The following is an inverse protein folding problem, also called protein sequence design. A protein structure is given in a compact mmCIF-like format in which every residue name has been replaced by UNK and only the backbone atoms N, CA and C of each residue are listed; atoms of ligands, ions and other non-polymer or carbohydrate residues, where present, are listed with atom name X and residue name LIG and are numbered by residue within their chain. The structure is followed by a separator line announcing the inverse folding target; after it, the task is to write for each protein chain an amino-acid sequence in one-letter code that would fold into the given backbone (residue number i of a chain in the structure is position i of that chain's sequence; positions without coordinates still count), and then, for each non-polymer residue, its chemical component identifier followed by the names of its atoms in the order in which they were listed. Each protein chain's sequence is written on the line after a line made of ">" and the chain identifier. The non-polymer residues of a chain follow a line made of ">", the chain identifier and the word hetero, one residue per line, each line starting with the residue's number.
data_IF_468163836371
#
_entry.id   IF_468163836371
#
_cell.length_a   1.000
_cell.length_b   1.000
_cell.length_c   1.000
_cell.angle_alpha   90.00
_cell.angle_beta   90.00
_cell.angle_gamma   90.00
#
_symmetry.space_group_name_H-M   'P 1'
#
loop_
_entity.id
_entity.type
_entity.pdbx_description
1 polymer ?
#
# COMPACT_ATOMS: atom_id res chain seq x y z
N UNK A 1 -3.96 -15.82 -18.24
CA UNK A 1 -3.60 -16.73 -17.42
C UNK A 1 -3.52 -16.06 -16.15
N UNK A 2 -3.30 -16.47 -14.81
CA UNK A 2 -2.87 -15.77 -13.66
C UNK A 2 -1.64 -16.43 -13.47
N UNK A 3 -0.45 -15.30 -13.00
CA UNK A 3 1.09 -15.84 -12.86
C UNK A 3 0.67 -16.08 -11.82
N UNK A 4 2.20 -17.05 -11.06
CA UNK A 4 2.29 -17.40 -9.97
C UNK A 4 2.23 -15.95 -8.41
N UNK A 5 3.41 -15.11 -9.43
CA UNK A 5 4.05 -13.99 -9.20
C UNK A 5 2.46 -12.97 -8.63
N UNK A 6 1.27 -12.90 -9.38
CA UNK A 6 0.40 -12.22 -9.14
C UNK A 6 -0.40 -12.58 -7.96
N UNK A 7 0.07 -13.62 -7.85
CA UNK A 7 -0.82 -14.34 -5.94
C UNK A 7 -0.15 -13.50 -5.25
N UNK A 8 -0.91 -12.95 -4.14
CA UNK A 8 -0.81 -12.53 -2.99
C UNK A 8 -1.56 -12.30 -1.90
N UNK A 9 -0.89 -12.28 -0.53
CA UNK A 9 -1.84 -12.65 0.32
C UNK A 9 -3.15 -11.30 0.46
N UNK A 10 -4.19 -11.35 0.82
CA UNK A 10 -5.24 -10.42 0.33
C UNK A 10 -5.75 -10.47 -0.78
N UNK A 11 -4.79 -11.11 -2.14
CA UNK A 11 -5.80 -10.78 -3.10
C UNK A 11 -7.27 -11.69 -3.42
N UNK A 12 -7.88 -10.80 -4.41
CA UNK A 12 -9.27 -11.04 -4.86
C UNK A 12 -9.06 -11.53 -6.29
N UNK A 13 -10.09 -13.18 -6.35
CA UNK A 13 -9.61 -13.79 -7.37
C UNK A 13 -11.35 -14.44 -7.65
N UNK A 14 -11.87 -14.90 -8.45
CA UNK A 14 -12.97 -15.90 -8.62
C UNK A 14 -12.20 -17.18 -8.38
N UNK A 15 -13.22 -18.08 -7.90
CA UNK A 15 -13.25 -19.04 -8.08
C UNK A 15 -14.72 -19.77 -8.25
N UNK A 16 -14.51 -20.46 -9.50
CA UNK A 16 -16.34 -21.13 -9.42
C UNK A 16 -16.91 -20.16 -9.33
N UNK A 17 -16.44 -18.80 -10.27
CA UNK A 17 -17.71 -18.02 -10.03
C UNK A 17 -17.96 -17.14 -8.87
N UNK A 18 -16.96 -17.51 -7.31
CA UNK A 18 -17.45 -16.63 -6.18
C UNK A 18 -16.01 -16.26 -6.19
N UNK A 19 -16.20 -14.49 -5.63
CA UNK A 19 -15.00 -14.43 -5.15
C UNK A 19 -14.29 -14.53 -4.05
N UNK A 20 -13.25 -15.07 -4.03
CA UNK A 20 -12.01 -15.71 -3.03
C UNK A 20 -10.88 -15.03 -2.65
N UNK A 21 -11.05 -14.78 -1.55
CA UNK A 21 -9.71 -13.93 -0.96
C UNK A 21 -8.26 -15.01 -0.74
N UNK A 22 -7.13 -14.19 -0.96
CA UNK A 22 -6.17 -15.41 -0.85
C UNK A 22 -5.58 -15.10 0.64
N UNK A 23 -5.60 -16.55 1.40
CA UNK A 23 -4.77 -16.35 2.91
C UNK A 23 -4.23 -17.24 3.31
N UNK A 24 -3.57 -17.27 4.32
CA UNK A 24 -2.19 -18.01 4.44
C UNK A 24 -2.59 -19.28 4.26
N UNK A 25 -3.45 -20.66 5.02
CA UNK A 25 -3.60 -21.36 4.29
C UNK A 25 -3.68 -22.40 3.07
N UNK A 26 -4.12 -20.77 2.11
CA UNK A 26 -3.97 -21.54 1.02
C UNK A 26 -2.69 -21.30 -0.16
N UNK A 27 -1.75 -20.63 0.68
CA UNK A 27 -0.18 -21.10 0.22
C UNK A 27 0.35 -22.46 0.27
N UNK A 28 -0.13 -23.58 0.79
CA UNK A 28 0.46 -24.65 0.93
C UNK A 28 0.03 -25.87 -0.13
N UNK A 29 -1.18 -25.12 -0.55
CA UNK A 29 -1.88 -25.90 -1.80
C UNK A 29 -1.98 -24.76 -3.10
N UNK A 30 -1.40 -24.41 -3.15
CA UNK A 30 -0.94 -23.08 -4.06
C UNK A 30 -0.92 -23.31 -5.47
N UNK A 31 -0.08 -24.19 -6.14
CA UNK A 31 -0.07 -24.88 -7.25
C UNK A 31 -1.22 -25.50 -7.83
N UNK A 32 -1.98 -26.55 -7.00
CA UNK A 32 -3.70 -27.17 -7.64
C UNK A 32 -4.43 -25.92 -7.34
N UNK A 33 -4.23 -24.70 -6.60
CA UNK A 33 -5.46 -23.76 -6.57
C UNK A 33 -5.38 -22.88 -7.89
N UNK A 34 -4.22 -22.55 -8.25
CA UNK A 34 -3.88 -21.56 -9.80
C UNK A 34 -4.77 -21.97 -10.58
N UNK A 35 -5.16 -23.10 -11.20
CA UNK A 35 -5.82 -23.41 -12.64
C UNK A 35 -7.43 -23.15 -12.10
N UNK A 36 -7.64 -23.11 -10.78
CA UNK A 36 -9.30 -22.80 -10.55
C UNK A 36 -9.68 -21.58 -10.35
N UNK A 37 -8.50 -21.01 -10.35
CA UNK A 37 -8.46 -18.77 -10.31
C UNK A 37 -8.52 -18.22 -11.09
N UNK A 38 -9.78 -17.59 -10.92
CA UNK A 38 -10.02 -16.53 -12.28
C UNK A 38 -10.04 -15.05 -12.15
N UNK A 39 -9.39 -14.32 -13.23
CA UNK A 39 -9.07 -12.88 -12.71
C UNK A 39 -10.50 -11.80 -12.60
N UNK A 40 -10.65 -11.15 -11.38
CA UNK A 40 -11.43 -10.29 -11.04
C UNK A 40 -11.28 -9.10 -12.05
N UNK A 41 -12.57 -8.31 -13.02
CA UNK A 41 -12.36 -7.60 -14.25
C UNK A 41 -12.73 -6.22 -12.90
N UNK A 42 -11.62 -4.94 -13.53
CA UNK A 42 -11.56 -3.93 -12.65
C UNK A 42 -13.43 -3.18 -13.10
N UNK A 43 -14.32 -3.19 -11.58
CA UNK A 43 -15.87 -2.49 -12.01
C UNK A 43 -15.41 -1.26 -10.94
N UNK A 44 -16.32 -0.44 -10.82
CA UNK A 44 -16.33 0.80 -9.90
C UNK A 44 -16.81 0.49 -8.94
N UNK A 45 -17.66 -0.93 -8.44
CA UNK A 45 -18.13 -1.38 -7.22
C UNK A 45 -17.68 -2.05 -6.47
N UNK A 46 -16.76 -3.33 -7.21
CA UNK A 46 -14.89 -3.11 -6.61
C UNK A 46 -14.15 -2.38 -6.02
N UNK A 47 -13.76 -1.42 -6.75
CA UNK A 47 -12.93 -0.67 -6.02
C UNK A 47 -13.56 0.37 -5.01
N UNK A 48 -14.63 0.07 -4.88
CA UNK A 48 -15.25 1.17 -3.72
C UNK A 48 -15.10 0.07 -2.67
N UNK A 49 -15.28 -0.88 -2.51
CA UNK A 49 -15.09 -1.97 -1.60
C UNK A 49 -13.84 -1.73 -1.35
N UNK A 50 -12.83 -1.45 -1.89
CA UNK A 50 -11.60 -1.38 -1.75
C UNK A 50 -10.96 -0.14 -1.42
N UNK A 51 -12.37 0.85 -1.20
CA UNK A 51 -11.83 1.91 -0.20
C UNK A 51 -11.14 3.26 -1.78
N UNK A 52 -11.65 2.89 -2.65
CA UNK A 52 -11.28 3.73 -3.43
C UNK A 52 -12.91 4.89 -3.50
N UNK A 53 -12.61 6.21 -3.51
CA UNK A 53 -13.60 7.14 -4.17
C UNK A 53 -13.80 6.90 -5.94
N UNK A 54 -14.55 7.67 -6.20
CA UNK A 54 -15.01 7.77 -7.57
C UNK A 54 -16.02 9.19 -7.74
N UNK A 55 -15.30 9.97 -9.08
CA UNK A 55 -15.82 11.12 -9.78
C UNK A 55 -16.97 10.66 -10.57
N UNK A 56 -18.17 10.76 -10.31
CA UNK A 56 -18.95 10.81 -10.72
C UNK A 56 -19.23 11.11 -12.11
N UNK A 57 -19.33 12.28 -12.79
CA UNK A 57 -19.05 12.83 -14.12
C UNK A 57 -17.74 11.86 -14.97
N UNK A 58 -16.72 11.55 -14.73
CA UNK A 58 -15.78 10.90 -15.97
C UNK A 58 -15.29 9.72 -15.38
N UNK A 59 -16.15 8.74 -14.66
CA UNK A 59 -16.42 7.59 -13.74
C UNK A 59 -14.85 7.30 -13.66
N UNK A 60 -13.53 8.35 -13.32
CA UNK A 60 -12.46 8.25 -12.59
C UNK A 60 -12.25 7.80 -11.02
N UNK A 61 -11.84 6.75 -10.62
CA UNK A 61 -11.56 5.79 -9.25
C UNK A 61 -10.76 6.69 -8.73
N UNK A 62 -10.18 7.25 -7.64
CA UNK A 62 -8.90 7.62 -7.00
C UNK A 62 -8.89 7.28 -5.34
N UNK A 63 -7.88 7.03 -5.17
CA UNK A 63 -7.40 7.04 -3.71
C UNK A 63 -6.56 7.40 -3.13
N UNK A 64 -6.46 8.24 -1.98
CA UNK A 64 -5.34 8.61 -1.31
C UNK A 64 -4.37 8.21 -0.32
N UNK A 65 -3.03 8.24 -0.09
CA UNK A 65 -2.45 7.26 0.71
C UNK A 65 -1.19 8.30 0.98
N UNK A 66 -1.07 8.77 2.55
CA UNK A 66 0.18 9.74 2.30
C UNK A 66 0.29 10.65 1.77
N UNK A 67 -0.54 11.32 1.37
CA UNK A 67 -0.27 12.58 0.36
C UNK A 67 -0.10 12.14 -1.05
N UNK A 68 -0.13 11.15 -1.80
CA UNK A 68 -0.01 10.51 -2.66
C UNK A 68 -1.44 10.04 -3.21
N UNK A 69 -2.01 10.44 -4.27
CA UNK A 69 -3.30 10.23 -4.90
C UNK A 69 -2.95 9.50 -6.00
N UNK A 70 -3.34 8.16 -5.89
CA UNK A 70 -3.65 7.23 -7.31
C UNK A 70 -5.07 7.43 -8.14
N UNK A 71 -4.94 7.57 -9.23
CA UNK A 71 -6.15 7.39 -10.14
C UNK A 71 -5.81 6.71 -11.32
N UNK A 72 -7.51 5.91 -11.08
CA UNK A 72 -7.93 4.97 -12.24
C UNK A 72 -8.47 5.44 -13.31
N UNK A 73 -8.37 6.05 -14.66
CA UNK A 73 -9.05 6.42 -15.72
C UNK A 73 -9.62 5.26 -16.12
N UNK A 74 -11.07 5.06 -16.19
CA UNK A 74 -11.54 4.22 -17.43
C UNK A 74 -10.89 4.21 -18.96
N UNK A 75 -10.25 3.36 -19.61
CA UNK A 75 -9.70 3.38 -20.82
C UNK A 75 -10.08 2.54 -21.70
N UNK A 76 -10.09 1.97 -23.03
CA UNK A 76 -10.82 1.35 -24.20
C UNK A 76 -10.17 -0.12 -23.73
N UNK A 77 -11.25 -0.79 -24.15
CA UNK A 77 -10.68 -2.84 -24.32
C UNK A 77 -10.86 -2.98 -23.02
N UNK A 78 -11.68 -2.40 -21.94
CA UNK A 78 -11.96 -3.02 -20.27
C UNK A 78 -10.58 -2.23 -19.46
N UNK A 79 -9.45 -1.51 -19.89
CA UNK A 79 -8.30 -1.88 -19.34
C UNK A 79 -8.48 -0.16 -18.21
N UNK A 80 -8.17 0.27 -17.54
CA UNK A 80 -7.92 1.30 -16.43
C UNK A 80 -6.52 1.60 -16.64
N UNK A 81 -6.68 3.17 -16.92
CA UNK A 81 -5.47 4.06 -17.38
C UNK A 81 -4.69 4.19 -15.46
N UNK A 82 -3.60 3.56 -15.23
CA UNK A 82 -3.37 3.98 -13.89
C UNK A 82 -2.37 5.78 -14.10
N UNK A 83 -2.44 6.47 -13.26
CA UNK A 83 -2.13 7.85 -13.30
C UNK A 83 -2.23 8.31 -11.39
N UNK A 84 -0.73 8.84 -11.48
CA UNK A 84 -0.14 10.07 -10.35
C UNK A 84 -0.56 11.47 -10.79
N UNK A 85 -0.62 12.09 -9.18
CA UNK A 85 -0.12 13.62 -9.00
C UNK A 85 1.20 13.70 -9.95
N UNK A 86 1.46 14.38 -10.97
CA UNK A 86 2.61 14.78 -11.98
C UNK A 86 3.19 13.97 -13.27
N UNK A 87 2.26 12.83 -12.90
CA UNK A 87 2.33 11.55 -13.61
C UNK A 87 1.59 10.68 -14.64
N UNK A 88 0.85 11.81 -15.66
CA UNK A 88 -0.21 11.41 -16.83
C UNK A 88 -0.82 9.76 -17.23
N UNK A 89 0.66 9.31 -17.16
CA UNK A 89 0.12 7.96 -17.57
C UNK A 89 1.73 7.12 -17.39
N UNK A 90 0.64 6.25 -16.18
CA UNK A 90 1.77 5.20 -15.36
C UNK A 90 1.72 3.62 -16.30
N UNK A 91 0.70 3.46 -16.32
CA UNK A 91 0.60 2.33 -17.12
C UNK A 91 -0.75 2.04 -17.03
N UNK A 92 -1.40 0.73 -17.30
CA UNK A 92 -2.79 0.36 -17.54
C UNK A 92 -2.77 -1.21 -16.70
N UNK A 93 -3.72 -1.13 -16.28
CA UNK A 93 -4.54 -2.08 -15.08
C UNK A 93 -5.92 -2.67 -15.83
N UNK A 94 -6.12 -4.31 -15.83
CA UNK A 94 -7.58 -4.72 -16.29
C UNK A 94 -8.00 -5.92 -14.92
N UNK A 95 -7.36 -5.82 -14.30
CA UNK A 95 -7.81 -6.73 -13.47
C UNK A 95 -7.64 -6.34 -11.84
N UNK A 96 -8.78 -6.73 -10.56
CA UNK A 96 -8.86 -6.19 -9.27
C UNK A 96 -7.44 -6.60 -8.38
N UNK A 97 -6.62 -7.60 -8.94
CA UNK A 97 -5.54 -8.37 -8.55
C UNK A 97 -4.00 -7.50 -8.65
N UNK A 98 -4.43 -7.30 -10.23
CA UNK A 98 -3.83 -5.75 -10.42
C UNK A 98 -3.14 -4.12 -9.70
N UNK A 99 -4.55 -3.94 -9.25
CA UNK A 99 -4.55 -2.86 -8.51
C UNK A 99 -4.76 -3.31 -6.93
N UNK A 100 -4.81 -4.37 -6.60
CA UNK A 100 -3.90 -4.39 -5.11
C UNK A 100 -2.83 -4.52 -5.40
N UNK A 101 -2.08 -5.56 -6.45
CA UNK A 101 -0.38 -5.66 -6.56
C UNK A 101 0.39 -4.15 -6.34
N UNK A 102 -0.27 -3.46 -7.56
CA UNK A 102 0.06 -2.31 -7.61
C UNK A 102 0.32 -1.48 -6.47
N UNK A 103 -0.91 -1.39 -5.61
CA UNK A 103 -1.05 -0.52 -4.25
C UNK A 103 0.09 -1.15 -2.80
N UNK A 104 0.10 -2.13 -3.54
CA UNK A 104 0.92 -2.88 -2.24
C UNK A 104 2.54 -3.07 -2.85
N UNK A 105 3.00 -2.87 -3.77
CA UNK A 105 4.35 -2.21 -4.35
C UNK A 105 4.61 -0.74 -4.15
N UNK A 106 3.77 -0.07 -4.18
CA UNK A 106 3.79 1.09 -4.15
C UNK A 106 3.57 2.27 -2.29
N UNK A 107 2.65 1.32 -1.47
CA UNK A 107 2.46 1.81 -0.37
C UNK A 107 2.66 0.54 1.04
N UNK A 108 3.05 -0.41 0.55
CA UNK A 108 3.22 -1.77 1.70
C UNK A 108 2.29 -2.04 2.11
N UNK A 109 1.01 -1.61 1.91
CA UNK A 109 -0.33 -2.20 2.27
C UNK A 109 -0.92 -2.94 1.51
N UNK A 110 -1.96 -3.99 2.10
CA UNK A 110 -3.08 -4.98 1.30
C UNK A 110 -3.99 -3.96 0.96
N UNK A 111 -4.42 -3.73 0.07
CA UNK A 111 -6.11 -3.49 -0.24
C UNK A 111 -6.63 -4.62 -0.20
N UNK A 112 -7.55 -4.63 0.76
CA UNK A 112 -8.47 -5.73 1.64
C UNK A 112 -9.93 -4.92 1.80
N UNK A 113 -10.60 -5.68 1.70
CA UNK A 113 -12.40 -5.24 1.90
C UNK A 113 -12.25 -5.05 3.56
N UNK A 114 -12.65 -3.94 3.92
CA UNK A 114 -12.77 -4.12 5.40
C UNK A 114 -13.86 -4.83 5.66
N UNK A 115 -13.87 -5.82 7.05
CA UNK A 115 -14.92 -6.73 7.16
C UNK A 115 -15.63 -5.77 7.49
N UNK A 116 -17.20 -6.11 6.96
CA UNK A 116 -18.48 -5.38 7.58
C UNK A 116 -18.22 -5.52 9.26
N UNK A 117 -18.69 -4.07 9.48
CA UNK A 117 -18.19 -3.65 11.14
C UNK A 117 -20.04 -4.46 11.24
N UNK A 118 -20.10 -5.49 11.96
CA UNK A 118 -21.34 -5.64 12.52
C UNK A 118 -22.37 -4.70 13.26
N UNK A 119 -23.09 -4.15 12.78
CA UNK A 119 -23.69 -2.73 13.55
C UNK A 119 -24.16 -3.49 15.07
N UNK A 120 -23.15 -3.13 15.72
CA UNK A 120 -23.56 -3.14 17.36
C UNK A 120 -24.60 -1.64 17.45
N UNK A 121 -25.74 -2.21 17.99
CA UNK A 121 -26.86 -1.11 18.65
C UNK A 121 -26.30 -0.06 19.12
N UNK A 122 -26.60 1.37 19.00
CA UNK A 122 -26.02 2.12 19.76
C UNK A 122 -26.87 2.78 20.63
N UNK A 123 -26.25 2.40 22.09
CA UNK A 123 -26.49 3.44 23.18
C UNK A 123 -26.24 4.76 23.00
N UNK A 124 -26.78 5.53 22.80
CA UNK A 124 -26.95 6.84 22.67
C UNK A 124 -26.62 7.60 23.88
N UNK A 125 -25.74 8.03 25.16
CA UNK A 125 -25.53 9.22 25.58
C UNK A 125 -25.40 10.18 25.44
N UNK A 126 -26.36 10.94 26.09
CA UNK A 126 -26.57 12.59 25.73
C UNK A 126 -25.89 13.21 26.58
N UNK A 127 -25.36 14.32 26.44
CA UNK A 127 -24.50 15.66 26.78
C UNK A 127 -23.40 15.86 26.34
N UNK A 128 -22.52 16.13 25.72
CA UNK A 128 -21.64 17.30 26.08
C UNK A 128 -21.78 18.64 24.36
N UNK A 129 -21.66 19.63 24.81
CA UNK A 129 -21.52 20.64 23.96
C UNK A 129 -20.03 20.32 23.05
N UNK A 130 -20.18 20.97 22.14
CA UNK A 130 -19.40 21.19 21.29
C UNK A 130 -19.85 22.32 19.70
N UNK A 131 -19.49 23.31 19.86
CA UNK A 131 -19.59 24.30 18.87
C UNK A 131 -19.52 23.85 17.32
N UNK A 132 -20.50 24.20 16.58
CA UNK A 132 -20.36 23.73 15.40
C UNK A 132 -19.85 24.70 14.75
N UNK A 133 -18.47 24.85 13.82
CA UNK A 133 -18.24 25.33 12.59
C UNK A 133 -18.44 25.10 11.39
N UNK A 134 -19.36 25.39 10.61
CA UNK A 134 -19.79 24.87 9.34
C UNK A 134 -18.64 25.27 8.22
N UNK A 135 -17.87 24.33 7.37
CA UNK A 135 -17.24 24.63 6.43
C UNK A 135 -17.74 23.73 5.55
N UNK A 136 -18.64 24.50 4.51
CA UNK A 136 -19.14 24.35 3.43
C UNK A 136 -18.30 23.72 1.55
N UNK A 137 -18.27 22.18 1.61
CA UNK A 137 -17.90 22.20 0.45
C UNK A 137 -18.77 21.45 -0.23
N UNK A 138 -19.52 22.05 -1.20
CA UNK A 138 -20.24 21.48 -2.22
C UNK A 138 -19.83 20.05 -3.29
N UNK A 139 -20.19 19.29 -2.45
CA UNK A 139 -20.60 17.43 -3.60
C UNK A 139 -20.71 16.66 -2.57
N UNK A 140 -22.24 16.40 -2.85
CA UNK A 140 -22.80 15.09 -2.66
C UNK A 140 -21.94 14.12 -1.10
N UNK A 141 -23.11 14.45 -0.03
CA UNK A 141 -23.76 13.69 0.63
C UNK A 141 -23.05 12.22 1.22
N UNK A 142 -22.09 12.14 1.77
CA UNK A 142 -22.32 11.42 3.54
C UNK A 142 -21.35 10.95 4.20
N UNK A 143 -20.68 12.15 4.90
CA UNK A 143 -19.55 11.96 5.57
C UNK A 143 -19.93 11.10 7.42
N UNK A 144 -19.18 9.93 7.42
CA UNK A 144 -18.89 9.98 8.99
C UNK A 144 -17.59 10.44 9.50
N UNK A 145 -17.26 11.36 9.71
CA UNK A 145 -15.86 11.67 10.41
C UNK A 145 -15.80 10.86 11.70
N UNK A 146 -15.17 10.60 11.51
CA UNK A 146 -13.88 8.94 12.36
C UNK A 146 -12.77 9.74 13.00
N UNK A 147 -12.24 11.15 14.15
CA UNK A 147 -11.19 11.27 14.75
C UNK A 147 -10.51 9.91 14.71
N UNK A 148 -9.69 9.55 14.35
CA UNK A 148 -8.71 8.90 14.92
C UNK A 148 -7.48 9.23 14.77
N UNK A 149 -7.30 9.45 16.00
CA UNK A 149 -6.05 10.21 16.71
C UNK A 149 -5.28 9.14 16.30
N UNK A 150 -4.76 8.81 15.15
CA UNK A 150 -3.33 7.83 14.62
C UNK A 150 -2.19 8.35 15.66
N UNK A 151 -2.14 7.90 16.98
CA UNK A 151 -0.72 7.37 17.68
C UNK A 151 0.18 7.00 16.61
N UNK A 152 1.25 8.08 16.17
CA UNK A 152 2.28 7.30 15.45
C UNK A 152 3.18 6.43 15.77
N UNK A 153 2.60 5.02 15.28
CA UNK A 153 3.96 3.71 15.29
C UNK A 153 4.91 4.60 15.73
N UNK A 154 5.41 4.31 16.75
CA UNK A 154 7.07 4.88 17.07
C UNK A 154 8.10 3.49 16.73
N UNK A 155 7.87 3.80 15.38
CA UNK A 155 9.24 2.36 14.63
C UNK A 155 9.26 3.56 13.09
N UNK A 156 10.13 3.83 12.87
CA UNK A 156 10.69 4.38 11.66
C UNK A 156 11.21 2.80 10.92
N UNK A 157 10.15 2.63 9.86
CA UNK A 157 10.47 1.19 9.37
C UNK A 157 11.50 1.29 8.64
N UNK A 158 13.25 1.23 8.39
CA UNK A 158 13.79 0.86 7.34
C UNK A 158 13.94 0.07 6.77
N UNK A 159 13.89 -0.52 5.71
CA UNK A 159 13.45 -1.70 4.90
C UNK A 159 14.73 -1.88 4.22
N UNK A 160 15.42 -3.14 4.11
CA UNK A 160 16.65 -3.77 3.51
C UNK A 160 16.28 -4.42 2.47
N UNK A 161 16.59 -4.81 1.36
CA UNK A 161 16.14 -5.15 0.39
C UNK A 161 16.82 -6.83 0.40
N UNK A 162 16.18 -7.79 -0.11
CA UNK A 162 16.30 -9.14 0.09
C UNK A 162 17.99 -9.56 -0.50
N UNK A 163 18.71 -8.77 -1.34
CA UNK A 163 19.60 -9.32 -1.97
C UNK A 163 20.66 -8.22 -1.47
N UNK A 164 20.30 -7.72 -0.10
CA UNK A 164 21.33 -6.50 0.29
C UNK A 164 21.88 -5.62 0.06
N UNK A 165 21.38 -5.02 -1.36
CA UNK A 165 22.41 -3.90 -1.99
C UNK A 165 21.26 -2.48 -1.63
N UNK A 166 19.85 -2.45 -1.16
CA UNK A 166 19.51 -1.09 -0.81
C UNK A 166 18.50 -1.12 0.25
N UNK A 167 18.98 0.13 1.35
CA UNK A 167 17.93 0.44 2.13
C UNK A 167 17.35 1.32 2.20
N UNK A 168 16.30 1.36 2.95
CA UNK A 168 15.00 2.13 2.47
C UNK A 168 14.35 2.88 3.81
N UNK A 169 13.91 4.19 4.01
CA UNK A 169 13.35 4.13 5.27
C UNK A 169 12.32 5.29 4.57
N UNK A 170 10.78 5.52 5.33
CA UNK A 170 9.89 5.19 4.83
C UNK A 170 8.72 6.44 5.31
N UNK A 171 9.38 7.02 6.75
CA UNK A 171 9.12 8.37 7.25
C UNK A 171 9.55 9.41 6.14
N UNK A 172 10.89 9.40 5.83
CA UNK A 172 11.14 10.96 5.35
C UNK A 172 11.80 9.90 3.74
N UNK A 173 11.31 9.52 2.55
CA UNK A 173 11.57 9.01 1.77
C UNK A 173 13.05 9.43 1.30
N UNK A 174 13.70 8.12 1.95
CA UNK A 174 15.06 7.87 1.69
C UNK A 174 15.80 6.75 1.12
N UNK A 175 16.47 6.82 -0.07
CA UNK A 175 17.21 5.31 -0.25
C UNK A 175 18.52 5.38 -0.73
N UNK A 176 19.39 4.40 -0.16
CA UNK A 176 20.57 4.19 -0.01
C UNK A 176 20.98 3.04 -0.30
N UNK A 177 21.87 2.93 -1.22
CA UNK A 177 22.99 1.89 -2.02
C UNK A 177 23.41 1.38 -0.76
N UNK A 178 23.93 0.25 -0.45
CA UNK A 178 25.23 -0.47 0.55
C UNK A 178 26.09 -0.55 -0.41
N UNK A 179 27.62 -0.58 -0.07
CA UNK A 179 28.46 -0.03 -0.78
C UNK A 179 29.92 0.04 0.30
N UNK A 180 30.64 -0.09 -0.67
CA UNK A 180 32.05 -0.19 0.77
C UNK A 180 32.43 1.01 0.63
N UNK A 181 32.20 2.18 -0.19
CA UNK A 181 33.15 3.33 -0.54
C UNK A 181 32.60 4.24 0.68
N UNK A 182 31.81 4.40 1.31
CA UNK A 182 31.12 5.17 2.44
C UNK A 182 31.02 4.51 3.80
N UNK A 183 32.46 3.82 4.23
CA UNK A 183 31.78 3.18 5.40
C UNK A 183 31.07 3.47 6.53
N UNK A 184 30.39 2.82 7.47
CA UNK A 184 29.53 3.20 8.54
C UNK A 184 30.06 2.04 9.68
N UNK A 185 30.25 0.91 9.46
CA UNK A 185 30.77 0.57 10.19
C UNK A 185 31.55 -1.34 9.27
N UNK A 186 31.30 -2.03 10.01
CA UNK A 186 31.90 -3.57 9.70
C UNK A 186 31.60 -4.04 10.51
N UNK A 187 31.14 -5.29 9.64
CA UNK A 187 30.25 -6.44 9.90
C UNK A 187 30.61 -8.08 9.40
N UNK A 188 31.04 -8.71 10.35
CA UNK A 188 31.02 -10.38 9.09
C UNK A 188 32.77 -10.22 8.45
N UNK A 189 33.67 -9.53 8.51
CA UNK A 189 35.00 -9.21 7.85
C UNK A 189 34.60 -8.13 6.53
N UNK A 190 33.20 -7.82 6.33
CA UNK A 190 33.11 -6.39 5.41
C UNK A 190 32.30 -5.04 5.83
N UNK A 191 33.56 -3.67 5.53
CA UNK A 191 32.58 -2.45 5.45
C UNK A 191 31.30 -2.35 4.53
N UNK A 192 30.29 -1.87 5.49
CA UNK A 192 29.21 -1.54 5.37
C UNK A 192 29.07 -0.06 5.45
N UNK A 193 28.63 0.78 4.10
CA UNK A 193 28.30 2.10 4.08
C UNK A 193 27.14 2.32 3.38
N UNK A 194 27.24 3.49 3.37
CA UNK A 194 25.60 3.54 2.93
C UNK A 194 25.69 5.25 1.52
N UNK A 195 25.51 4.87 0.45
CA UNK A 195 25.12 5.99 -0.25
C UNK A 195 24.08 6.47 -1.06
N UNK A 196 23.46 7.84 -0.73
CA UNK A 196 22.09 7.90 -0.84
C UNK A 196 22.37 7.48 -2.59
N UNK A 197 20.88 7.14 -2.98
CA UNK A 197 20.55 7.42 -4.04
C UNK A 197 19.15 8.21 -4.74
N UNK A 198 18.29 7.96 -3.68
CA UNK A 198 17.04 9.16 -4.24
C UNK A 198 16.81 9.64 -2.65
N UNK A 199 16.15 10.57 -2.80
CA UNK A 199 15.42 11.47 -1.28
C UNK A 199 16.10 12.07 -0.54
N UNK A 200 15.71 12.73 0.21
CA UNK A 200 16.28 14.00 0.79
C UNK A 200 16.96 13.37 2.37
N UNK A 201 18.39 13.05 2.83
CA UNK A 201 19.23 12.31 3.89
C UNK A 201 19.64 13.49 3.83
N UNK A 202 19.94 13.46 5.64
CA UNK A 202 21.45 14.09 6.09
C UNK A 202 22.06 13.33 6.75
N UNK A 203 23.71 13.74 6.88
CA UNK A 203 24.17 12.61 7.24
C UNK A 203 23.95 11.94 8.47
N UNK A 204 23.51 12.70 9.24
CA UNK A 204 23.00 11.90 10.63
C UNK A 204 21.82 11.16 10.58
N UNK A 205 21.14 11.41 9.49
CA UNK A 205 20.22 10.32 8.91
C UNK A 205 20.46 8.88 8.32
N UNK A 206 21.99 9.23 7.63
CA UNK A 206 22.76 8.23 7.13
C UNK A 206 23.72 7.22 8.26
N UNK A 207 23.85 7.77 9.82
CA UNK A 207 24.65 7.32 10.15
C UNK A 207 22.91 6.19 11.33
N UNK A 208 21.75 7.49 11.28
CA UNK A 208 20.88 6.45 11.94
C UNK A 208 20.80 5.40 11.52
N UNK A 209 21.04 5.24 10.06
CA UNK A 209 20.27 4.52 9.03
C UNK A 209 21.33 2.99 9.15
N UNK A 210 22.44 3.58 9.24
CA UNK A 210 23.71 2.82 9.35
C UNK A 210 23.79 1.73 10.60
N UNK A 211 23.25 2.15 12.06
CA UNK A 211 23.11 1.97 13.00
C UNK A 211 21.76 0.63 13.20
N UNK A 212 20.76 0.99 12.51
CA UNK A 212 19.63 0.06 12.31
C UNK A 212 20.10 -0.80 11.99
N UNK A 213 20.67 -1.03 10.25
CA UNK A 213 21.54 -2.08 9.31
C UNK A 213 22.48 -3.13 9.66
N UNK A 214 23.16 -2.38 10.77
CA UNK A 214 23.91 -3.25 11.77
C UNK A 214 22.85 -4.09 12.65
N UNK A 215 21.87 -3.67 13.44
CA UNK A 215 21.05 -4.60 14.60
C UNK A 215 20.15 -5.30 13.58
N UNK A 216 20.00 -5.32 12.19
CA UNK A 216 19.02 -5.70 11.48
C UNK A 216 19.95 -6.76 11.31
N UNK A 217 21.34 -6.63 10.93
CA UNK A 217 22.46 -8.47 10.17
C UNK A 217 22.68 -8.47 10.92
N UNK A 218 22.91 -8.28 12.53
CA UNK A 218 22.98 -8.65 13.87
C UNK A 218 21.44 -10.07 14.22
N UNK A 219 20.72 -9.45 14.30
CA UNK A 219 19.66 -10.34 14.36
C UNK A 219 19.26 -11.49 13.32
N UNK A 220 19.34 -11.53 12.27
CA UNK A 220 19.55 -12.55 11.07
C UNK A 220 20.50 -13.15 10.78
N UNK A 221 21.54 -12.53 10.98
CA UNK A 221 23.03 -13.76 11.03
C UNK A 221 23.41 -14.64 11.88
#
# INVERSE_FOLDING_TARGET
>A
MIQLEEIALGGLFYRDKKVMQIREEHFGDLLPLLPRLEPIPIDPQRLWKLGFSRYVNTGVSYKDWQGVRLYLRPATLNRWLVQFEGIPKAGFVQYIHQVQRLWFDLFQEHLFQPPQARVRQRHVIPEADVSRRLVKDHAISHYKRYETTITPPSDQPYYFTWDCRILFRTGQVAAWRVDEKSPLFTYAGRNWGLTLLSGTATEEERIKAGKWLKGYLEERG
#
